data_IF_072122780784
#
_entry.id   IF_072122780784
#
_cell.length_a   1.000
_cell.length_b   1.000
_cell.length_c   1.000
_cell.angle_alpha   90.00
_cell.angle_beta   90.00
_cell.angle_gamma   90.00
#
_symmetry.space_group_name_H-M   'P 1'
#
loop_
_entity.id
_entity.type
_entity.pdbx_description
1 polymer ?
#
# COMPACT_ATOMS: atom_id res chain seq x y z
N UNK A 1 6.78 26.33 10.43
CA UNK A 1 6.53 26.54 8.51
C UNK A 1 6.57 24.79 7.96
N UNK A 2 7.00 23.91 8.86
CA UNK A 2 7.34 22.34 8.98
C UNK A 2 5.46 22.08 8.78
N UNK A 3 4.94 22.19 10.10
CA UNK A 3 3.97 21.77 10.06
C UNK A 3 2.78 21.92 9.02
N UNK A 4 2.64 23.61 8.81
CA UNK A 4 2.19 23.83 7.68
C UNK A 4 1.90 23.20 6.44
N UNK A 5 3.19 22.82 5.81
CA UNK A 5 3.23 22.48 4.48
C UNK A 5 2.75 20.55 5.18
N UNK A 6 3.40 20.65 6.27
CA UNK A 6 2.59 18.70 6.51
C UNK A 6 1.25 18.63 6.20
N UNK A 7 0.05 19.61 6.68
CA UNK A 7 -0.62 19.66 7.14
C UNK A 7 -1.37 19.82 5.44
N UNK A 8 -0.91 20.43 4.91
CA UNK A 8 -1.29 20.83 3.62
C UNK A 8 -1.10 19.48 2.67
N UNK A 9 -0.21 18.62 2.67
CA UNK A 9 0.25 17.59 1.83
C UNK A 9 -0.98 16.67 2.47
N UNK A 10 -1.18 16.06 3.34
CA UNK A 10 -2.21 15.76 4.06
C UNK A 10 -3.61 15.78 3.81
N UNK A 11 -3.80 17.10 3.42
CA UNK A 11 -5.19 17.53 2.69
C UNK A 11 -4.92 17.19 1.44
N UNK A 12 -3.90 16.89 0.40
CA UNK A 12 -3.73 17.28 -0.61
C UNK A 12 -3.75 15.28 -1.35
N UNK A 13 -3.01 15.02 -0.10
CA UNK A 13 -3.54 13.35 -0.38
C UNK A 13 -4.71 13.11 -0.35
N UNK A 14 -5.67 13.50 0.84
CA UNK A 14 -7.00 13.03 0.83
C UNK A 14 -7.75 13.58 -0.38
N UNK A 15 -7.65 14.77 -0.90
CA UNK A 15 -8.38 15.42 -1.98
C UNK A 15 -7.94 14.35 -3.27
N UNK A 16 -6.71 13.89 -3.26
CA UNK A 16 -6.23 13.31 -4.54
C UNK A 16 -7.00 11.58 -4.50
N UNK A 17 -6.51 11.22 -3.45
CA UNK A 17 -7.28 9.90 -3.15
C UNK A 17 -8.99 9.79 -3.09
N UNK A 18 -9.04 10.99 -3.05
CA UNK A 18 -10.75 11.11 -2.86
C UNK A 18 -11.47 10.84 -4.58
N UNK A 19 -10.35 11.98 -5.36
CA UNK A 19 -10.94 12.34 -6.26
C UNK A 19 -10.37 10.86 -7.66
N UNK A 20 -9.51 10.13 -7.06
CA UNK A 20 -9.11 8.87 -7.58
C UNK A 20 -10.35 7.43 -7.75
N UNK A 21 -10.61 8.07 -6.36
CA UNK A 21 -11.03 6.55 -6.04
C UNK A 21 -12.51 6.76 -6.61
N UNK A 22 -13.36 8.15 -6.51
CA UNK A 22 -14.31 8.41 -7.70
C UNK A 22 -14.60 8.35 -8.77
N UNK A 23 -13.04 8.36 -9.53
CA UNK A 23 -12.91 8.29 -10.80
C UNK A 23 -12.74 6.68 -11.03
N UNK A 24 -12.38 5.95 -10.21
CA UNK A 24 -12.32 4.06 -10.54
C UNK A 24 -13.81 3.68 -10.47
N UNK A 25 -14.38 4.32 -9.79
CA UNK A 25 -15.77 4.02 -9.48
C UNK A 25 -16.84 4.28 -10.42
N UNK A 26 -16.39 5.48 -11.22
CA UNK A 26 -17.10 5.81 -12.46
C UNK A 26 -16.90 5.10 -13.75
N UNK A 27 -15.64 5.19 -13.81
CA UNK A 27 -15.15 4.07 -14.95
C UNK A 27 -15.30 2.87 -14.76
N UNK A 28 -15.51 2.15 -13.49
CA UNK A 28 -16.27 0.76 -13.20
C UNK A 28 -17.86 0.97 -13.44
N UNK A 29 -18.29 1.68 -13.18
CA UNK A 29 -20.10 1.54 -13.32
C UNK A 29 -19.94 1.82 -15.11
N UNK A 30 -19.53 2.66 -15.67
CA UNK A 30 -18.99 2.89 -16.97
C UNK A 30 -19.15 1.37 -17.88
N UNK A 31 -18.12 0.79 -17.27
CA UNK A 31 -17.50 -0.46 -17.77
C UNK A 31 -18.61 -1.74 -18.04
N UNK A 32 -19.91 -1.50 -16.86
CA UNK A 32 -20.28 -2.01 -16.05
C UNK A 32 -19.66 -3.22 -15.63
N UNK A 33 -19.04 -2.90 -14.73
CA UNK A 33 -18.46 -3.53 -13.87
C UNK A 33 -19.04 -3.23 -12.43
N UNK A 34 -18.62 -4.17 -10.97
CA UNK A 34 -19.31 -3.92 -10.28
C UNK A 34 -17.67 -3.01 -9.06
N UNK A 35 -17.82 -1.54 -9.09
CA UNK A 35 -16.94 -1.04 -8.60
C UNK A 35 -16.46 -1.31 -6.76
N UNK A 36 -17.17 -2.09 -6.20
CA UNK A 36 -16.34 -3.12 -5.07
C UNK A 36 -15.27 -3.68 -5.69
N UNK A 37 -15.18 -4.65 -6.38
CA UNK A 37 -14.40 -5.54 -7.25
C UNK A 37 -13.61 -5.02 -7.54
N UNK A 38 -13.06 -3.87 -7.69
CA UNK A 38 -12.01 -3.09 -8.31
C UNK A 38 -11.20 -2.47 -6.98
N UNK A 39 -9.98 -2.58 -7.27
CA UNK A 39 -8.94 -2.19 -5.62
C UNK A 39 -8.06 -1.04 -6.58
N UNK A 40 -7.76 0.02 -5.59
CA UNK A 40 -6.74 0.29 -5.60
C UNK A 40 -5.64 0.46 -4.58
N UNK A 41 -4.68 0.09 -5.77
CA UNK A 41 -3.33 -0.38 -4.43
C UNK A 41 -2.81 1.76 -4.75
N UNK A 42 -2.39 1.67 -3.38
CA UNK A 42 -1.19 2.73 -3.48
C UNK A 42 0.24 2.47 -3.02
N UNK A 43 0.66 2.93 -3.66
CA UNK A 43 2.71 2.45 -3.75
C UNK A 43 2.98 3.55 -2.52
N UNK A 44 3.60 3.31 -1.59
CA UNK A 44 3.41 3.64 -0.36
C UNK A 44 5.57 4.24 -0.32
N UNK A 45 6.26 3.77 -1.37
CA UNK A 45 7.63 4.04 -1.24
C UNK A 45 8.22 5.08 -1.18
N UNK A 46 8.93 5.61 -0.27
CA UNK A 46 9.31 7.51 -0.02
C UNK A 46 8.59 7.88 0.38
N UNK A 47 7.14 7.43 0.90
CA UNK A 47 6.03 7.98 1.51
C UNK A 47 5.78 8.19 2.75
N UNK A 48 6.12 9.12 3.67
CA UNK A 48 6.13 9.30 5.11
C UNK A 48 4.76 8.12 5.64
N UNK A 49 4.43 7.55 6.68
CA UNK A 49 3.50 7.18 7.48
C UNK A 49 2.14 7.89 7.31
N UNK A 50 2.59 9.28 8.11
CA UNK A 50 1.51 10.54 8.24
C UNK A 50 0.49 10.47 7.00
N UNK A 51 0.91 10.61 5.56
CA UNK A 51 0.09 10.58 4.44
C UNK A 51 -0.40 9.43 3.89
N UNK A 52 0.23 8.16 4.10
CA UNK A 52 -0.29 6.94 3.96
C UNK A 52 -2.00 6.70 4.80
N UNK A 53 -1.32 7.18 6.39
CA UNK A 53 -2.66 6.95 6.40
C UNK A 53 -3.62 7.66 6.40
N UNK A 54 -3.48 9.11 5.92
CA UNK A 54 -4.41 10.02 5.54
C UNK A 54 -4.85 9.56 4.10
N UNK A 55 -3.91 9.08 3.34
CA UNK A 55 -4.81 8.00 1.96
C UNK A 55 -5.78 7.02 2.85
N UNK A 56 -5.35 6.01 3.94
CA UNK A 56 -5.97 5.26 4.52
C UNK A 56 -7.62 5.48 4.69
N UNK A 57 -7.17 6.95 5.57
CA UNK A 57 -8.26 7.75 6.42
C UNK A 57 -9.47 7.75 5.09
N UNK A 58 -9.08 7.99 3.99
CA UNK A 58 -10.14 8.34 3.05
C UNK A 58 -10.45 7.14 1.93
N UNK A 59 -10.33 6.02 2.30
CA UNK A 59 -10.74 4.82 2.06
C UNK A 59 -9.47 3.52 0.97
N UNK A 60 -8.41 4.07 1.09
CA UNK A 60 -7.68 3.18 0.79
C UNK A 60 -7.23 1.79 1.60
N UNK A 61 -7.78 0.78 1.33
CA UNK A 61 -7.60 -0.24 2.11
C UNK A 61 -6.71 -1.41 1.38
N UNK A 62 -5.85 -0.94 0.34
CA UNK A 62 -4.51 -1.87 -0.11
C UNK A 62 -3.33 -0.85 -0.29
N UNK A 63 -2.17 -1.18 0.23
CA UNK A 63 -0.89 -0.70 0.35
C UNK A 63 0.28 -1.17 -0.54
N UNK A 64 1.13 -0.87 -1.69
CA UNK A 64 1.63 -1.69 -2.18
C UNK A 64 3.45 -1.39 -1.63
N UNK A 65 4.10 -2.44 -1.11
CA UNK A 65 5.80 -1.38 -0.56
C UNK A 65 6.40 -2.34 -1.38
N UNK A 66 7.38 -1.91 -1.69
CA UNK A 66 8.33 -2.35 -2.61
C UNK A 66 9.77 -2.97 -1.97
N UNK A 67 9.96 -2.18 -0.58
CA UNK A 67 10.94 -2.47 0.14
C UNK A 67 10.90 -3.09 1.56
N UNK A 68 11.76 -4.31 1.88
CA UNK A 68 11.28 -4.73 3.16
C UNK A 68 12.13 -3.86 4.39
N UNK A 69 13.04 -3.25 4.13
CA UNK A 69 13.38 -2.38 4.91
C UNK A 69 12.26 -0.83 5.47
N UNK A 70 11.95 -0.44 4.53
CA UNK A 70 11.25 0.51 4.72
C UNK A 70 9.57 -0.05 5.19
N UNK A 71 9.10 -0.72 4.82
CA UNK A 71 8.00 -1.70 5.42
C UNK A 71 7.79 -1.89 6.51
N UNK A 72 9.16 -2.57 7.39
CA UNK A 72 9.36 -2.86 8.67
C UNK A 72 9.97 -1.65 9.47
N UNK A 73 10.08 -0.39 9.10
CA UNK A 73 10.68 0.63 9.61
C UNK A 73 9.18 1.42 9.72
N UNK A 74 8.56 1.14 9.12
CA UNK A 74 7.17 2.09 9.17
C UNK A 74 6.00 1.39 9.41
N UNK A 75 5.99 0.22 9.76
CA UNK A 75 5.17 -0.68 9.53
C UNK A 75 4.16 -0.70 10.65
N UNK A 76 4.60 -0.22 12.08
CA UNK A 76 3.57 0.07 13.06
C UNK A 76 3.09 1.66 13.09
N UNK A 77 3.49 2.20 12.19
CA UNK A 77 3.07 3.82 12.42
C UNK A 77 1.66 3.71 11.42
N UNK A 78 1.76 2.54 10.38
CA UNK A 78 0.03 2.68 9.60
C UNK A 78 -0.99 2.16 10.70
N UNK A 79 -2.20 2.65 10.22
CA UNK A 79 -3.34 2.56 10.66
C UNK A 79 -3.89 0.82 9.69
N UNK A 80 -3.39 0.20 10.42
CA UNK A 80 -3.49 -1.22 9.47
C UNK A 80 -4.75 -1.87 9.56
N UNK A 81 -5.54 -1.49 10.28
CA UNK A 81 -6.75 -2.08 10.41
C UNK A 81 -8.07 -2.11 9.10
N UNK A 82 -8.69 -3.26 8.76
CA UNK A 82 -9.00 -3.72 7.41
C UNK A 82 -8.33 -2.99 6.13
N UNK A 83 -6.82 -2.70 6.17
CA UNK A 83 -5.73 -2.43 5.45
C UNK A 83 -5.08 -3.90 5.19
N UNK A 84 -4.61 -4.45 3.92
CA UNK A 84 -3.92 -5.50 3.19
C UNK A 84 -2.92 -4.54 2.29
N UNK A 85 -1.71 -5.07 2.50
CA UNK A 85 -0.12 -4.85 2.59
C UNK A 85 0.37 -5.96 1.32
N UNK A 86 0.53 -5.75 0.33
CA UNK A 86 1.11 -6.14 -0.80
C UNK A 86 2.90 -6.15 -1.21
N UNK A 87 3.43 -7.34 -1.18
CA UNK A 87 5.12 -6.89 -1.57
C UNK A 87 5.15 -6.76 -2.65
N UNK A 88 5.59 -5.66 -3.96
CA UNK A 88 5.56 -5.81 -5.05
C UNK A 88 6.85 -5.43 -5.46
N UNK A 89 7.75 -5.33 -4.97
CA UNK A 89 9.43 -4.99 -5.29
C UNK A 89 9.72 -6.37 -5.55
N UNK A 90 11.22 -6.06 -5.80
CA UNK A 90 11.98 -7.33 -5.79
C UNK A 90 12.41 -7.64 -4.25
N UNK A 91 12.51 -8.88 -3.92
CA UNK A 91 12.56 -9.53 -2.54
C UNK A 91 13.55 -10.38 -2.54
N UNK A 92 14.58 -10.19 -2.04
CA UNK A 92 15.49 -10.71 -1.62
C UNK A 92 15.94 -11.91 -0.32
N UNK A 93 16.02 -13.02 -0.93
CA UNK A 93 15.49 -14.29 0.19
C UNK A 93 16.00 -14.22 1.36
N UNK A 94 16.60 -13.71 1.57
CA UNK A 94 17.37 -13.08 3.14
C UNK A 94 16.62 -12.19 3.72
N UNK A 95 15.68 -11.46 3.21
CA UNK A 95 14.64 -10.63 3.54
C UNK A 95 12.99 -11.45 3.99
N UNK A 96 13.33 -11.91 3.27
CA UNK A 96 11.68 -12.94 3.72
C UNK A 96 11.39 -12.94 5.30
N UNK A 97 12.17 -13.32 6.15
CA UNK A 97 11.36 -13.47 7.15
C UNK A 97 11.01 -12.53 7.98
N UNK A 98 11.51 -10.70 7.88
CA UNK A 98 11.23 -9.75 7.90
C UNK A 98 9.88 -9.45 7.56
N UNK A 99 9.22 -9.82 6.52
CA UNK A 99 8.10 -9.49 5.84
C UNK A 99 6.78 -10.35 5.65
N UNK A 100 7.15 -11.37 5.60
CA UNK A 100 6.07 -12.59 5.49
C UNK A 100 4.87 -12.32 6.63
N UNK A 101 5.30 -11.75 7.56
CA UNK A 101 4.22 -11.70 8.65
C UNK A 101 3.53 -10.64 8.76
N UNK A 102 3.93 -9.32 7.86
CA UNK A 102 3.79 -8.02 7.62
C UNK A 102 2.61 -8.27 5.86
N UNK A 103 2.79 -8.96 5.00
CA UNK A 103 2.00 -8.67 3.83
C UNK A 103 1.18 -9.76 3.62
N UNK A 104 0.12 -9.70 2.99
CA UNK A 104 -1.06 -10.77 2.77
C UNK A 104 -0.54 -11.54 1.57
N UNK A 105 0.01 -10.85 0.46
CA UNK A 105 0.78 -11.28 -0.99
C UNK A 105 1.77 -10.50 -1.00
N UNK A 106 2.92 -11.64 -1.64
CA UNK A 106 4.40 -11.01 -2.97
C UNK A 106 3.61 -11.81 -4.23
N UNK A 107 4.03 -10.51 -5.07
CA UNK A 107 3.89 -10.42 -6.24
C UNK A 107 5.08 -10.59 -7.20
N UNK A 108 6.41 -10.80 -6.86
CA UNK A 108 7.51 -10.92 -7.43
C UNK A 108 8.42 -12.01 -6.99
N UNK A 109 8.30 -13.13 -7.03
CA UNK A 109 8.35 -14.36 -6.58
C UNK A 109 9.31 -14.38 -8.34
N UNK A 110 10.61 -14.52 -7.72
CA UNK A 110 11.56 -14.40 -8.94
C UNK A 110 12.33 -15.92 -8.88
N UNK A 111 12.68 -16.60 -7.84
CA UNK A 111 13.24 -18.28 -7.96
C UNK A 111 12.39 -18.95 -7.10
N UNK A 112 13.14 -20.72 -7.54
CA UNK A 112 12.74 -21.67 -6.37
C UNK A 112 12.88 -21.34 -4.96
N UNK A 113 14.12 -20.80 -4.98
CA UNK A 113 14.79 -20.76 -3.87
C UNK A 113 13.68 -19.86 -2.71
N UNK A 114 13.74 -18.26 -3.84
CA UNK A 114 12.56 -17.39 -3.21
C UNK A 114 11.40 -18.22 -2.35
N UNK A 115 10.29 -18.60 -3.30
CA UNK A 115 9.26 -19.26 -2.65
C UNK A 115 9.60 -20.15 -2.06
N UNK A 116 10.66 -21.44 -1.90
CA UNK A 116 10.57 -21.94 -0.71
C UNK A 116 10.93 -21.46 0.82
N UNK A 117 11.63 -20.39 0.69
CA UNK A 117 11.68 -19.55 2.06
C UNK A 117 10.63 -18.99 2.42
N UNK A 118 9.73 -18.50 1.42
CA UNK A 118 7.97 -17.78 1.87
C UNK A 118 7.26 -19.07 2.22
N UNK A 119 7.51 -19.75 2.16
CA UNK A 119 6.32 -20.92 2.56
C UNK A 119 6.95 -21.38 4.11
N UNK A 120 8.20 -21.45 4.30
CA UNK A 120 8.78 -21.32 5.72
C UNK A 120 7.62 -20.69 6.85
#
# INVERSE_FOLDING_TARGET
MQQVNQQQRQQEVRENVRSILQQVRQTALEAGRDPQQVQVMAVTKTVAPELVNAAIAEGITLLGENKAQELCEKYDSYCKEGVSIHFIGHLQTNKVRQIVDKVCMIESVDSVKLAREIER
#
